data_IF_176321324818
#
_entry.id   IF_176321324818
#
_cell.length_a   1.000
_cell.length_b   1.000
_cell.length_c   1.000
_cell.angle_alpha   90.00
_cell.angle_beta   90.00
_cell.angle_gamma   90.00
#
_symmetry.space_group_name_H-M   'P 1'
#
loop_
_entity.id
_entity.type
_entity.pdbx_description
1 polymer ?
#
# COMPACT_ATOMS: atom_id res chain seq x y z
N UNK A 1 -17.17 -7.34 -10.62
CA UNK A 1 -16.34 -7.84 -9.48
C UNK A 1 -16.36 -7.59 -8.47
N UNK A 2 -16.00 -8.33 -7.39
CA UNK A 2 -16.22 -8.26 -6.17
C UNK A 2 -15.87 -7.09 -4.98
N UNK A 3 -16.11 -7.09 -3.62
CA UNK A 3 -16.12 -5.38 -3.20
C UNK A 3 -14.65 -5.91 -2.29
N UNK A 4 -14.09 -6.76 -2.53
CA UNK A 4 -12.59 -6.82 -1.97
C UNK A 4 -11.37 -6.73 -3.08
N UNK A 5 -11.61 -7.22 -4.06
CA UNK A 5 -11.02 -6.75 -5.43
C UNK A 5 -11.03 -5.12 -5.38
N UNK A 6 -12.11 -4.16 -5.83
CA UNK A 6 -12.75 -2.96 -5.53
C UNK A 6 -11.94 -2.26 -4.62
N UNK A 7 -11.68 -2.84 -3.84
CA UNK A 7 -11.04 -2.80 -2.37
C UNK A 7 -9.58 -2.26 -2.34
N UNK A 8 -9.04 -3.50 -3.01
CA UNK A 8 -7.20 -3.87 -2.72
C UNK A 8 -7.01 -3.14 -4.44
N UNK A 9 -7.92 -3.21 -5.49
CA UNK A 9 -7.40 -1.94 -6.25
C UNK A 9 -7.23 0.06 -5.72
N UNK A 10 -8.37 -0.19 -5.22
CA UNK A 10 -8.36 1.57 -4.81
C UNK A 10 -7.00 1.82 -3.50
N UNK A 11 -6.99 0.89 -2.67
CA UNK A 11 -5.80 0.79 -1.96
C UNK A 11 -4.64 1.24 -2.83
N UNK A 12 -4.16 0.34 -3.61
CA UNK A 12 -3.39 0.34 -4.55
C UNK A 12 -2.86 1.24 -4.73
N UNK A 13 -4.06 2.01 -5.96
CA UNK A 13 -3.95 3.08 -6.58
C UNK A 13 -3.68 4.65 -5.68
N UNK A 14 -4.81 4.20 -4.62
CA UNK A 14 -4.16 5.63 -3.60
C UNK A 14 -2.82 5.55 -2.99
N UNK A 15 -2.27 4.56 -3.01
CA UNK A 15 -1.08 4.40 -2.12
C UNK A 15 0.08 5.41 -3.33
N UNK A 16 -0.09 5.02 -4.59
CA UNK A 16 0.94 5.27 -5.38
C UNK A 16 0.48 6.64 -5.79
N UNK A 17 -0.53 7.37 -5.43
CA UNK A 17 -1.39 8.23 -6.09
C UNK A 17 -0.71 9.44 -5.17
N UNK A 18 -0.96 8.97 -3.81
CA UNK A 18 -0.43 10.04 -2.51
C UNK A 18 1.06 10.01 -2.95
N UNK A 19 1.42 8.82 -3.09
CA UNK A 19 3.03 9.15 -3.13
C UNK A 19 3.13 9.77 -4.42
N UNK A 20 3.12 9.62 -5.20
CA UNK A 20 2.99 10.97 -6.47
C UNK A 20 2.93 12.23 -6.03
N UNK A 21 1.96 12.42 -5.86
CA UNK A 21 1.23 13.80 -5.03
C UNK A 21 2.74 14.03 -4.24
N UNK A 22 3.08 13.46 -3.64
CA UNK A 22 4.37 13.84 -2.12
C UNK A 22 5.72 14.44 -3.58
N UNK A 23 5.65 13.72 -4.29
CA UNK A 23 6.69 14.09 -4.90
C UNK A 23 7.00 15.35 -5.90
N UNK A 24 5.53 15.29 -6.30
CA UNK A 24 5.21 16.78 -7.26
C UNK A 24 5.19 18.01 -5.89
N UNK A 25 4.46 17.73 -4.78
CA UNK A 25 4.53 18.61 -4.01
C UNK A 25 5.97 19.20 -3.53
N UNK A 26 6.66 18.16 -3.47
CA UNK A 26 8.18 18.64 -3.36
C UNK A 26 8.56 19.48 -4.46
N UNK A 27 8.92 19.30 -5.82
CA UNK A 27 9.16 20.16 -6.65
C UNK A 27 8.71 21.01 -6.97
N UNK A 28 7.38 21.79 -6.37
CA UNK A 28 6.61 22.96 -5.77
C UNK A 28 6.91 23.60 -4.94
N UNK A 29 8.34 23.40 -4.16
CA UNK A 29 8.32 23.82 -2.97
C UNK A 29 6.84 23.83 -1.85
N UNK A 30 6.63 22.82 -1.83
CA UNK A 30 4.80 22.92 -1.17
C UNK A 30 5.48 21.88 -0.23
N UNK A 31 5.24 22.27 1.07
CA UNK A 31 5.45 21.27 2.56
C UNK A 31 4.83 19.90 2.45
N UNK A 32 5.09 18.92 1.88
CA UNK A 32 4.42 17.87 2.22
C UNK A 32 3.46 17.49 3.29
N UNK A 33 2.45 17.80 3.33
CA UNK A 33 1.46 18.11 4.77
C UNK A 33 0.86 16.66 4.37
N UNK A 34 0.93 15.84 3.59
CA UNK A 34 -0.02 14.71 3.75
C UNK A 34 0.54 13.48 4.51
N UNK A 35 2.08 13.42 4.25
CA UNK A 35 2.97 12.80 5.39
C UNK A 35 2.67 13.06 6.68
N UNK A 36 2.60 14.14 6.89
CA UNK A 36 2.24 14.73 8.38
C UNK A 36 0.87 14.34 9.11
N UNK A 37 0.25 14.32 8.03
CA UNK A 37 -1.00 13.65 8.61
C UNK A 37 -1.11 12.41 9.19
N UNK A 38 -0.27 11.24 7.96
CA UNK A 38 -0.15 9.77 8.94
C UNK A 38 0.49 9.61 9.59
N UNK A 39 1.14 10.96 9.85
CA UNK A 39 2.17 11.08 11.56
C UNK A 39 1.16 11.30 12.74
N UNK A 40 0.40 12.34 12.40
CA UNK A 40 -0.58 13.38 13.23
C UNK A 40 -1.68 12.33 13.57
N UNK A 41 -2.26 11.36 13.03
CA UNK A 41 -3.73 10.77 12.86
C UNK A 41 -3.24 9.67 13.48
N UNK A 42 -1.72 8.88 14.02
CA UNK A 42 -1.09 7.67 14.94
C UNK A 42 -1.26 8.17 16.49
N UNK A 43 -1.07 9.15 16.26
CA UNK A 43 -1.61 9.86 17.67
C UNK A 43 -2.91 10.51 18.33
N UNK A 44 -3.89 11.43 17.24
CA UNK A 44 -5.03 11.02 17.43
C UNK A 44 -5.63 11.06 15.77
N UNK A 45 -7.03 11.05 15.38
CA UNK A 45 -7.70 10.87 14.52
C UNK A 45 -8.10 12.57 13.91
N UNK A 46 -8.50 12.74 14.92
CA UNK A 46 -9.44 14.08 14.46
C UNK A 46 -8.51 15.11 14.72
N UNK A 47 -7.19 15.27 15.17
CA UNK A 47 -6.26 16.21 15.41
C UNK A 47 -5.18 16.11 13.51
N UNK A 48 -4.90 15.00 13.31
CA UNK A 48 -4.60 14.46 12.03
C UNK A 48 -5.18 15.00 10.85
N UNK A 49 -6.67 14.49 10.97
CA UNK A 49 -7.52 15.38 10.04
C UNK A 49 -7.85 16.84 9.92
N UNK A 50 -7.93 17.20 10.32
CA UNK A 50 -8.17 18.61 10.61
C UNK A 50 -6.69 19.29 10.42
N UNK A 51 -5.62 18.65 10.65
CA UNK A 51 -4.13 19.22 10.52
C UNK A 51 -4.63 19.65 8.27
N UNK A 52 -4.65 18.42 8.00
CA UNK A 52 -4.98 18.84 6.56
C UNK A 52 -5.79 19.73 5.71
N UNK A 53 -6.49 20.23 6.33
CA UNK A 53 -7.36 21.08 6.67
C UNK A 53 -7.33 22.66 7.15
N UNK A 54 -6.14 22.70 8.44
CA UNK A 54 -6.13 23.70 8.90
C UNK A 54 -4.71 24.47 8.22
N UNK A 55 -3.83 24.03 6.65
CA UNK A 55 -2.96 24.62 6.81
C UNK A 55 -3.17 24.66 4.84
N UNK A 56 -2.72 25.73 4.41
CA UNK A 56 -3.01 26.04 2.74
C UNK A 56 -1.99 25.32 1.93
N UNK A 57 -0.94 24.76 2.74
CA UNK A 57 -0.25 23.51 2.47
C UNK A 57 -0.73 22.07 2.29
N UNK A 58 -1.64 21.46 3.15
CA UNK A 58 -2.63 21.08 2.81
C UNK A 58 -3.98 21.28 2.14
N UNK A 59 -4.57 21.96 2.10
CA UNK A 59 -5.19 22.59 0.66
C UNK A 59 -4.33 22.24 -0.92
N UNK A 60 -3.53 22.49 -1.07
CA UNK A 60 -2.45 22.52 -1.93
C UNK A 60 -2.54 21.11 -2.15
N UNK A 61 -2.24 20.33 -1.14
CA UNK A 61 -1.89 18.72 -1.45
C UNK A 61 -2.95 17.91 -1.79
N UNK A 62 -4.06 18.40 -1.71
CA UNK A 62 -5.45 18.08 -1.77
C UNK A 62 -5.91 18.22 -3.63
N UNK A 63 -5.34 19.26 -3.79
CA UNK A 63 -5.68 20.10 -5.43
C UNK A 63 -4.64 19.28 -5.94
N UNK A 64 -3.29 18.62 -5.90
CA UNK A 64 -2.35 18.08 -6.70
C UNK A 64 -3.01 16.89 -6.26
N UNK A 65 -3.31 15.81 -5.25
CA UNK A 65 -3.66 14.70 -5.67
C UNK A 65 -4.73 14.95 -6.25
N UNK A 66 -5.82 15.49 -6.56
CA UNK A 66 -7.24 15.38 -7.26
C UNK A 66 -6.86 15.41 -8.71
N UNK A 67 -5.81 16.43 -9.35
CA UNK A 67 -5.46 16.27 -10.61
C UNK A 67 -4.81 15.56 -11.04
N UNK A 68 -3.62 14.83 -10.27
CA UNK A 68 -3.26 13.38 -10.84
C UNK A 68 -3.90 12.42 -10.29
N UNK A 69 -4.98 12.22 -9.55
CA UNK A 69 -5.94 11.26 -9.56
C UNK A 69 -6.83 10.96 -11.16
N UNK A 70 -6.92 12.54 -11.05
CA UNK A 70 -8.03 12.76 -12.54
C UNK A 70 -6.96 12.30 -13.76
N UNK A 71 -5.82 12.58 -14.28
CA UNK A 71 -5.20 12.54 -14.98
C UNK A 71 -4.98 10.89 -15.29
N UNK A 72 -4.47 10.67 -14.04
CA UNK A 72 -4.55 8.47 -13.75
C UNK A 72 -5.98 8.03 -14.44
N UNK A 73 -6.71 8.13 -13.71
CA UNK A 73 -8.22 7.32 -14.11
C UNK A 73 -8.57 7.98 -15.30
N UNK A 74 -8.55 8.90 -16.11
CA UNK A 74 -8.27 9.23 -17.20
C UNK A 74 -7.63 8.81 -18.45
N UNK A 75 -6.17 8.70 -18.23
CA UNK A 75 -5.47 7.53 -19.04
C UNK A 75 -6.65 6.04 -19.00
N UNK A 76 -6.15 5.52 -17.55
CA UNK A 76 -6.78 4.52 -17.66
C UNK A 76 -8.27 3.64 -18.21
N UNK A 77 -8.98 4.71 -18.57
CA UNK A 77 -10.19 4.72 -18.76
C UNK A 77 -10.35 4.67 -20.27
N UNK A 78 -9.08 5.44 -20.61
CA UNK A 78 -9.12 5.82 -22.61
C UNK A 78 -8.04 4.19 -22.97
N UNK A 79 -7.13 3.83 -22.45
CA UNK A 79 -6.04 3.36 -22.82
C UNK A 79 -6.64 1.60 -22.01
N UNK A 80 -7.31 1.81 -20.70
CA UNK A 80 -7.23 0.50 -20.65
C UNK A 80 -5.58 -0.05 -20.37
N UNK A 81 -4.52 0.87 -19.78
CA UNK A 81 -3.52 0.51 -19.35
C UNK A 81 -3.52 1.48 -17.56
N UNK A 82 -3.56 0.58 -16.37
CA UNK A 82 -3.73 0.79 -15.02
C UNK A 82 -3.60 -0.12 -14.41
N UNK A 83 -3.64 0.24 -13.00
CA UNK A 83 -3.15 -1.36 -11.52
C UNK A 83 -4.51 -1.90 -11.77
N UNK A 84 -5.90 -1.68 -11.90
CA UNK A 84 -7.46 -2.00 -12.27
C UNK A 84 -7.10 -3.30 -13.50
N UNK A 85 -6.38 -3.26 -14.74
CA UNK A 85 -6.50 -3.75 -15.69
C UNK A 85 -5.22 -4.40 -15.92
N UNK A 86 -4.03 -4.20 -15.62
CA UNK A 86 -2.86 -4.90 -15.69
C UNK A 86 -2.61 -6.06 -14.58
N UNK A 87 -2.60 -5.53 -13.05
CA UNK A 87 -2.93 -6.87 -12.17
C UNK A 87 -4.05 -7.41 -12.39
N UNK A 88 -5.27 -6.66 -12.20
CA UNK A 88 -6.40 -7.52 -11.20
C UNK A 88 -7.54 -7.86 -12.74
N UNK A 89 -7.06 -7.36 -14.33
CA UNK A 89 -7.82 -7.88 -15.38
C UNK A 89 -8.95 -7.02 -15.43
N UNK A 90 -9.02 -6.21 -14.60
CA UNK A 90 -10.58 -5.57 -14.61
C UNK A 90 -11.07 -4.71 -15.31
N UNK A 91 -11.76 -4.53 -16.17
CA UNK A 91 -12.26 -3.89 -17.57
C UNK A 91 -13.59 -3.08 -17.38
N UNK A 92 -13.58 -1.90 -17.47
CA UNK A 92 -14.98 -1.29 -17.71
C UNK A 92 -16.09 -1.09 -18.53
N UNK A 93 -16.49 -1.82 -18.78
CA UNK A 93 -17.57 -1.85 -20.18
C UNK A 93 -19.13 -1.65 -20.04
N UNK A 94 -19.50 -0.58 -21.42
CA UNK A 94 -20.83 -0.32 -21.50
C UNK A 94 -21.88 -1.68 -21.65
N UNK A 95 -22.94 -1.65 -20.34
CA UNK A 95 -23.88 -2.66 -21.27
C UNK A 95 -24.69 -2.30 -22.42
N UNK A 96 -25.03 -0.72 -22.88
CA UNK A 96 -25.70 -0.69 -23.93
C UNK A 96 -24.37 0.28 -25.04
N UNK A 97 -25.17 -0.39 -26.63
CA UNK A 97 -24.60 0.12 -27.40
C UNK A 97 -24.20 1.72 -27.49
N UNK A 98 -23.63 2.72 -26.63
CA UNK A 98 -23.35 4.11 -26.62
C UNK A 98 -22.46 4.44 -27.55
N UNK A 99 -22.21 5.45 -28.58
CA UNK A 99 -21.87 5.88 -29.08
C UNK A 99 -19.87 6.43 -28.63
N UNK A 100 -19.13 6.45 -29.09
CA UNK A 100 -17.35 6.19 -28.90
C UNK A 100 -17.62 7.81 -28.03
N UNK A 101 -18.46 8.63 -28.32
CA UNK A 101 -18.21 9.79 -27.55
C UNK A 101 -18.58 9.98 -25.99
N UNK A 102 -19.88 9.30 -26.82
CA UNK A 102 -20.83 9.47 -25.10
C UNK A 102 -20.62 8.61 -23.74
N UNK A 103 -19.95 7.74 -24.46
CA UNK A 103 -19.14 6.17 -23.63
C UNK A 103 -17.81 7.18 -22.78
N UNK A 104 -17.37 8.31 -23.48
CA UNK A 104 -15.63 9.26 -23.46
C UNK A 104 -16.46 10.03 -22.20
N UNK A 105 -17.39 11.07 -22.71
CA UNK A 105 -18.23 11.97 -21.88
C UNK A 105 -18.38 10.86 -20.75
N UNK A 106 -18.93 9.96 -20.16
CA UNK A 106 -19.68 9.18 -18.81
C UNK A 106 -18.72 8.67 -18.40
N UNK A 107 -17.34 8.31 -19.39
CA UNK A 107 -16.04 8.30 -18.40
C UNK A 107 -15.11 9.40 -17.33
N UNK A 108 -15.65 10.32 -18.45
CA UNK A 108 -14.31 11.48 -18.08
C UNK A 108 -15.02 11.67 -16.85
N UNK A 109 -16.70 12.04 -17.08
CA UNK A 109 -17.66 12.39 -15.53
C UNK A 109 -17.13 11.67 -13.87
N UNK A 110 -16.80 9.91 -14.70
CA UNK A 110 -16.48 9.08 -13.84
C UNK A 110 -15.62 9.09 -13.22
N UNK A 111 -14.46 9.75 -13.54
CA UNK A 111 -12.72 10.02 -13.49
C UNK A 111 -12.49 10.81 -12.71
N UNK A 112 -13.56 12.35 -12.66
CA UNK A 112 -13.66 13.12 -12.09
C UNK A 112 -14.07 12.66 -10.71
N UNK A 113 -15.17 11.88 -10.54
CA UNK A 113 -15.86 11.57 -9.23
C UNK A 113 -15.08 11.21 -8.41
N UNK A 114 -14.23 9.90 -9.28
CA UNK A 114 -13.43 8.78 -8.70
C UNK A 114 -12.22 9.61 -8.00
N UNK A 115 -11.94 11.31 -8.84
CA UNK A 115 -10.21 11.63 -8.12
C UNK A 115 -10.67 12.15 -7.02
N UNK A 116 -11.87 12.31 -6.23
CA UNK A 116 -11.87 12.85 -5.06
C UNK A 116 -11.52 11.46 -4.15
N UNK A 117 -10.76 11.70 -3.33
CA UNK A 117 -10.32 10.60 -2.10
C UNK A 117 -11.26 10.17 -1.38
N UNK A 118 -12.42 11.26 -0.48
CA UNK A 118 -13.65 10.70 -0.12
C UNK A 118 -14.59 9.65 -1.14
N UNK A 119 -14.95 10.44 -2.10
CA UNK A 119 -15.88 9.82 -2.64
C UNK A 119 -15.78 8.92 -3.31
N UNK A 120 -14.77 8.22 -3.57
CA UNK A 120 -13.81 6.93 -3.70
C UNK A 120 -14.43 5.81 -2.72
N UNK A 121 -13.66 6.16 -1.70
CA UNK A 121 -14.22 5.32 -0.14
C UNK A 121 -15.62 4.92 -0.36
N UNK A 122 -16.53 6.58 -0.23
CA UNK A 122 -18.03 6.38 0.24
C UNK A 122 -18.54 5.46 -1.09
N UNK A 123 -17.69 5.75 -2.54
CA UNK A 123 -18.86 4.57 -3.43
C UNK A 123 -18.04 3.05 -3.28
N UNK A 124 -17.01 2.68 -2.84
CA UNK A 124 -16.51 1.34 -2.66
C UNK A 124 -17.72 0.92 -1.62
N UNK A 125 -18.01 1.20 -0.46
CA UNK A 125 -19.18 0.58 0.04
C UNK A 125 -20.15 1.13 0.04
N UNK A 126 -20.84 2.30 -0.90
CA UNK A 126 -21.95 2.23 -1.26
C UNK A 126 -22.93 0.76 -2.15
N UNK A 127 -20.98 0.23 -2.69
CA UNK A 127 -21.39 -0.78 -4.26
C UNK A 127 -21.96 -2.09 -3.61
N UNK A 128 -22.39 -2.04 -2.43
CA UNK A 128 -23.01 -2.82 -1.96
C UNK A 128 -24.61 -2.73 -1.68
N UNK A 129 -25.36 -1.37 -2.15
CA UNK A 129 -26.70 -0.99 -1.93
C UNK A 129 -27.32 -1.76 -3.26
N UNK A 130 -26.73 -2.28 -4.87
CA UNK A 130 -27.01 -2.59 -5.84
C UNK A 130 -26.56 -4.09 -6.33
N UNK A 131 -27.17 -4.84 -5.22
CA UNK A 131 -27.53 -5.95 -4.93
C UNK A 131 -26.96 -7.47 -6.08
N UNK A 132 -26.91 -6.59 -7.34
CA UNK A 132 -26.52 -8.17 -8.38
C UNK A 132 -25.40 -7.76 -9.42
N UNK A 133 -24.90 -6.77 -9.68
CA UNK A 133 -23.48 -6.12 -9.99
C UNK A 133 -22.61 -5.47 -9.27
N UNK A 134 -23.10 -5.37 -7.55
CA UNK A 134 -21.81 -4.50 -7.08
C UNK A 134 -21.40 -3.10 -7.65
N UNK A 135 -22.07 -2.35 -8.39
CA UNK A 135 -22.43 -1.12 -9.07
C UNK A 135 -22.10 0.03 -8.06
N UNK A 136 -21.24 0.82 -8.63
CA UNK A 136 -21.02 2.38 -7.66
C UNK A 136 -22.47 3.16 -7.91
N UNK A 137 -23.08 4.01 -7.45
CA UNK A 137 -24.78 4.82 -8.00
C UNK A 137 -24.14 5.42 -9.19
N UNK A 138 -23.25 6.00 -9.69
CA UNK A 138 -23.24 6.49 -10.84
C UNK A 138 -22.74 5.49 -12.12
N UNK A 139 -22.08 3.95 -11.57
CA UNK A 139 -21.82 3.31 -13.05
C UNK A 139 -23.56 2.50 -13.13
N UNK A 140 -24.38 2.58 -11.64
CA UNK A 140 -26.18 1.78 -12.31
C UNK A 140 -26.11 2.80 -12.57
N UNK A 141 -26.71 4.42 -12.47
CA UNK A 141 -26.79 5.04 -13.27
C UNK A 141 -27.12 5.06 -14.95
N UNK A 142 -25.45 5.17 -15.29
CA UNK A 142 -25.05 4.66 -16.84
C UNK A 142 -24.53 3.67 -16.81
N UNK A 143 -25.18 2.17 -16.31
CA UNK A 143 -25.31 0.94 -16.72
C UNK A 143 -23.61 0.54 -17.42
N UNK A 144 -22.60 1.04 -16.55
CA UNK A 144 -21.30 0.85 -16.64
C UNK A 144 -21.01 -0.54 -15.85
N UNK A 145 -20.06 -1.73 -16.52
CA UNK A 145 -19.99 -2.86 -15.19
C UNK A 145 -18.48 -2.84 -15.51
N UNK A 146 -18.49 -3.26 -14.22
CA UNK A 146 -16.86 -4.19 -14.39
C UNK A 146 -16.93 -5.16 -14.49
N UNK A 147 -15.57 -6.06 -15.55
CA UNK A 147 -15.60 -7.24 -15.65
C UNK A 147 -14.41 -7.78 -15.46
N UNK A 148 -14.28 -8.83 -14.78
CA UNK A 148 -13.23 -9.72 -14.58
C UNK A 148 -12.61 -10.66 -16.19
N UNK A 149 -11.75 -10.55 -16.72
CA UNK A 149 -11.63 -11.52 -17.61
C UNK A 149 -11.06 -12.61 -17.14
N UNK A 150 -11.96 -13.77 -17.27
CA UNK A 150 -12.26 -15.03 -17.00
C UNK A 150 -11.20 -16.29 -16.95
N UNK A 151 -10.42 -15.59 -17.73
CA UNK A 151 -9.04 -16.75 -18.46
C UNK A 151 -8.36 -17.23 -17.52
N UNK A 152 -7.92 -16.54 -16.11
CA UNK A 152 -6.88 -16.84 -15.35
C UNK A 152 -7.18 -17.57 -13.78
N UNK A 153 -6.37 -18.80 -13.20
CA UNK A 153 -6.26 -19.62 -12.76
C UNK A 153 -5.90 -19.38 -11.50
N UNK A 154 -5.67 -19.79 -10.07
CA UNK A 154 -5.07 -19.69 -9.09
C UNK A 154 -4.13 -18.90 -8.74
N UNK A 155 -2.85 -19.22 -9.65
CA UNK A 155 -2.07 -19.07 -9.61
C UNK A 155 -1.99 -16.68 -9.99
N UNK A 156 -3.04 -16.41 -10.74
CA UNK A 156 -2.71 -14.78 -11.00
C UNK A 156 -3.55 -14.45 -9.62
N UNK A 157 -4.13 -15.02 -8.77
CA UNK A 157 -4.08 -14.21 -7.08
C UNK A 157 -3.29 -14.50 -6.21
N UNK A 158 -2.54 -15.10 -6.40
CA UNK A 158 -0.86 -14.95 -5.58
C UNK A 158 -0.34 -13.77 -6.48
N UNK A 159 0.17 -13.68 -7.26
CA UNK A 159 0.75 -12.56 -8.15
C UNK A 159 0.08 -11.04 -8.10
N UNK A 160 -1.76 -11.21 -8.00
CA UNK A 160 -2.25 -10.34 -7.72
C UNK A 160 -1.73 -9.35 -6.33
N UNK A 161 -1.50 -9.92 -4.81
CA UNK A 161 -1.83 -9.64 -3.74
C UNK A 161 0.14 -9.27 -3.40
N UNK A 162 0.75 -9.44 -3.96
CA UNK A 162 2.33 -9.57 -4.32
C UNK A 162 2.60 -8.30 -4.83
N UNK A 163 1.93 -8.14 -5.99
CA UNK A 163 2.34 -6.95 -7.01
C UNK A 163 1.45 -5.64 -6.58
N UNK A 164 0.38 -5.91 -5.66
CA UNK A 164 -0.32 -4.87 -4.94
C UNK A 164 0.61 -4.61 -3.59
N UNK A 165 1.08 -5.51 -3.02
CA UNK A 165 1.77 -5.33 -1.77
C UNK A 165 3.18 -4.79 -2.45
N UNK A 166 3.99 -4.78 -3.63
CA UNK A 166 4.85 -4.24 -3.57
C UNK A 166 4.83 -2.97 -4.15
N UNK A 167 3.40 -2.33 -4.82
CA UNK A 167 3.42 -0.93 -5.59
C UNK A 167 3.27 -0.18 -3.74
N UNK A 168 2.15 -1.09 -2.89
CA UNK A 168 2.06 -0.21 -1.93
C UNK A 168 3.19 -0.01 -1.12
N UNK A 169 3.83 -0.80 -0.35
CA UNK A 169 4.78 -0.82 0.21
C UNK A 169 6.60 0.11 -0.58
N UNK A 170 6.70 0.32 -1.93
CA UNK A 170 7.79 0.47 -2.47
C UNK A 170 7.82 2.07 -2.73
N UNK A 171 5.89 2.21 -3.36
CA UNK A 171 5.97 3.37 -3.87
C UNK A 171 6.11 4.64 -2.60
N UNK A 172 5.70 4.16 -1.27
CA UNK A 172 5.54 4.71 -0.82
C UNK A 172 7.05 5.06 0.06
N UNK A 173 7.79 4.00 0.39
CA UNK A 173 9.16 3.73 0.48
C UNK A 173 10.45 4.62 -0.41
N UNK A 174 10.39 5.06 -1.70
CA UNK A 174 11.29 5.51 -2.54
C UNK A 174 11.00 6.67 -2.46
N UNK A 175 10.06 7.54 -1.95
CA UNK A 175 9.51 8.71 -2.34
C UNK A 175 10.10 9.65 -0.94
N UNK A 176 9.70 8.41 0.36
CA UNK A 176 10.52 9.13 1.63
C UNK A 176 11.98 8.76 1.34
N UNK A 177 12.47 7.83 0.69
CA UNK A 177 13.92 8.08 0.72
C UNK A 177 14.33 9.37 -0.27
N UNK A 178 13.53 9.75 -1.57
CA UNK A 178 13.97 11.12 -1.80
C UNK A 178 14.09 12.03 -0.90
N UNK A 179 12.71 12.08 -0.48
CA UNK A 179 12.19 13.17 0.63
C UNK A 179 13.47 13.48 2.00
N UNK A 180 14.09 12.65 2.63
CA UNK A 180 14.77 12.23 3.56
C UNK A 180 16.08 12.63 3.31
N UNK A 181 16.59 11.82 1.86
CA UNK A 181 18.18 11.86 1.46
C UNK A 181 18.25 13.32 0.68
N UNK A 182 17.40 14.25 -0.01
CA UNK A 182 18.08 15.30 -0.88
C UNK A 182 17.07 16.60 -0.53
N UNK A 183 16.25 16.45 1.04
CA UNK A 183 15.77 18.08 1.10
C UNK A 183 15.72 18.42 2.75
N UNK A 184 15.40 17.51 3.67
CA UNK A 184 15.98 17.57 5.22
C UNK A 184 16.88 16.23 5.77
N UNK A 185 18.00 16.29 5.32
CA UNK A 185 18.70 15.48 6.17
C UNK A 185 18.98 15.01 7.29
N UNK A 186 18.12 13.94 7.87
CA UNK A 186 18.11 13.83 9.30
C UNK A 186 19.25 14.07 9.86
N UNK A 187 19.76 14.87 10.31
CA UNK A 187 20.86 14.89 11.70
C UNK A 187 21.15 13.36 11.71
N UNK A 188 23.06 13.24 11.81
CA UNK A 188 23.32 12.23 11.80
C UNK A 188 23.08 11.74 13.16
N UNK A 189 22.64 10.28 13.07
CA UNK A 189 22.34 9.75 14.25
C UNK A 189 23.36 8.93 14.79
N UNK A 190 23.60 9.72 15.77
CA UNK A 190 24.78 9.44 16.64
C UNK A 190 25.50 7.98 16.76
N UNK A 191 26.34 8.41 16.22
CA UNK A 191 27.21 6.82 16.31
C UNK A 191 27.32 6.07 17.41
N UNK A 192 26.56 4.99 17.47
CA UNK A 192 26.22 4.08 18.75
C UNK A 192 27.80 3.46 18.89
N UNK A 193 28.40 4.34 19.76
CA UNK A 193 29.58 3.04 19.71
C UNK A 193 29.45 2.21 20.54
N UNK A 194 29.43 0.67 20.05
CA UNK A 194 29.63 -0.10 20.96
C UNK A 194 30.48 -1.02 20.04
N UNK A 195 31.72 -0.50 21.67
CA UNK A 195 32.84 -1.59 20.90
C UNK A 195 32.61 -3.16 21.53
N UNK A 196 33.71 -3.75 20.13
CA UNK A 196 33.52 -5.16 20.38
C UNK A 196 33.12 -6.31 21.56
N UNK A 197 32.80 -7.46 21.21
CA UNK A 197 33.51 -8.82 21.30
C UNK A 197 32.58 -10.17 20.96
N UNK A 198 33.11 -11.17 20.77
CA UNK A 198 32.61 -12.48 20.76
C UNK A 198 31.58 -12.78 19.75
N UNK A 199 31.42 -14.50 19.38
CA UNK A 199 30.09 -15.07 18.90
C UNK A 199 28.74 -14.88 19.91
N UNK A 200 28.91 -14.65 21.17
CA UNK A 200 27.79 -14.35 22.25
C UNK A 200 26.89 -13.50 22.09
N UNK A 201 27.71 -12.64 21.33
CA UNK A 201 27.31 -10.97 20.17
C UNK A 201 26.27 -11.05 19.73
N UNK A 202 26.39 -11.86 18.57
CA UNK A 202 25.96 -12.58 17.48
C UNK A 202 24.27 -12.58 17.68
N UNK A 203 24.74 -14.15 18.61
CA UNK A 203 23.36 -14.34 18.58
C UNK A 203 22.04 -13.47 19.55
N UNK A 204 22.79 -12.93 20.38
CA UNK A 204 22.50 -11.71 20.93
C UNK A 204 21.76 -10.77 20.08
N UNK A 205 22.51 -9.99 19.12
CA UNK A 205 22.44 -8.89 18.25
C UNK A 205 21.15 -9.45 17.33
N UNK A 206 21.31 -10.81 16.61
CA UNK A 206 20.87 -11.63 15.45
C UNK A 206 19.14 -11.74 16.23
N UNK A 207 18.91 -12.10 17.31
CA UNK A 207 17.70 -12.19 18.38
C UNK A 207 17.23 -10.92 18.43
N UNK A 208 17.61 -9.79 18.95
CA UNK A 208 17.08 -8.86 18.93
C UNK A 208 16.42 -7.84 17.67
N UNK A 209 17.47 -7.90 16.27
CA UNK A 209 16.93 -7.68 14.92
C UNK A 209 16.18 -8.31 14.52
N UNK A 210 15.96 -9.59 14.65
CA UNK A 210 15.04 -10.59 14.32
C UNK A 210 13.49 -10.12 15.03
N UNK A 211 13.57 -10.23 16.13
CA UNK A 211 12.38 -9.91 17.40
C UNK A 211 12.21 -8.61 16.47
N UNK A 212 13.01 -7.53 16.68
CA UNK A 212 12.18 -6.35 16.25
C UNK A 212 11.30 -6.31 14.63
N UNK A 213 11.76 -7.09 13.79
CA UNK A 213 11.46 -6.84 12.29
C UNK A 213 10.37 -8.10 12.67
N UNK A 214 10.45 -9.23 13.16
CA UNK A 214 9.32 -9.52 13.44
C UNK A 214 8.11 -8.93 14.26
N UNK A 215 8.03 -8.07 15.16
CA UNK A 215 7.60 -7.56 15.79
C UNK A 215 6.77 -6.40 14.74
N UNK A 216 7.86 -5.50 14.03
CA UNK A 216 7.03 -5.03 12.96
C UNK A 216 6.28 -5.25 12.00
N UNK A 217 6.77 -7.12 11.09
CA UNK A 217 6.00 -7.44 9.94
C UNK A 217 4.20 -7.98 10.60
N UNK A 218 4.85 -8.52 12.28
CA UNK A 218 3.49 -9.05 12.54
C UNK A 218 2.27 -7.98 12.92
N UNK A 219 2.68 -6.46 13.57
CA UNK A 219 1.91 -5.97 14.30
C UNK A 219 1.42 -4.91 14.05
N UNK A 220 2.61 -4.46 12.61
CA UNK A 220 2.22 -3.24 11.53
C UNK A 220 1.85 -3.75 10.70
N UNK A 221 2.39 -4.69 9.55
CA UNK A 221 2.29 -5.00 8.51
C UNK A 221 1.11 -6.08 8.19
N UNK A 222 0.77 -7.25 9.04
CA UNK A 222 0.04 -8.48 8.79
C UNK A 222 -0.92 -8.41 9.55
N UNK A 223 -1.16 -7.58 11.16
CA UNK A 223 -2.26 -7.47 11.92
C UNK A 223 -3.01 -6.37 11.13
N UNK A 224 -2.49 -5.39 10.69
CA UNK A 224 -2.93 -4.18 9.76
C UNK A 224 -4.06 -4.17 8.88
N UNK A 225 -4.62 -5.75 8.13
CA UNK A 225 -5.66 -6.22 7.65
C UNK A 225 -6.92 -6.56 8.59
N UNK A 226 -6.79 -6.25 9.67
CA UNK A 226 -7.78 -6.30 10.56
C UNK A 226 -8.39 -5.12 10.95
N UNK A 227 -7.56 -4.11 11.09
CA UNK A 227 -7.57 -2.33 11.17
C UNK A 227 -8.64 -1.89 10.03
N UNK A 228 -9.79 -2.04 9.97
CA UNK A 228 -10.32 -1.61 8.33
C UNK A 228 -10.17 -0.55 7.97
N UNK A 229 -9.64 -0.50 6.52
CA UNK A 229 -9.81 0.77 5.75
C UNK A 229 -8.72 1.70 5.55
N UNK A 230 -8.60 2.48 6.87
CA UNK A 230 -7.85 3.71 7.45
C UNK A 230 -6.21 3.48 8.02
N UNK A 231 -6.69 2.30 9.22
CA UNK A 231 -5.71 2.02 10.19
C UNK A 231 -4.53 1.65 9.63
N UNK A 232 -4.54 0.44 8.48
CA UNK A 232 -3.70 -0.30 7.93
C UNK A 232 -2.56 0.61 6.78
N UNK A 233 -3.65 1.85 6.25
CA UNK A 233 -2.70 2.87 5.65
C UNK A 233 -1.83 3.65 6.89
N UNK A 234 -2.38 4.04 7.77
CA UNK A 234 -1.23 4.69 9.14
C UNK A 234 -0.33 4.02 9.35
N UNK A 235 -0.88 2.80 9.46
CA UNK A 235 0.57 1.94 10.20
C UNK A 235 1.18 2.15 8.97
N UNK A 236 1.25 1.67 7.85
CA UNK A 236 2.17 1.59 6.39
C UNK A 236 2.96 2.51 6.11
N UNK A 237 1.95 3.47 6.47
CA UNK A 237 3.19 4.96 5.69
C UNK A 237 3.58 5.34 7.12
N UNK A 238 3.34 5.37 8.21
CA UNK A 238 4.10 5.95 9.87
C UNK A 238 5.66 4.84 9.61
N UNK A 239 5.38 3.56 9.53
CA UNK A 239 6.55 2.43 9.92
C UNK A 239 7.59 3.04 7.98
N UNK A 240 6.78 2.86 6.97
CA UNK A 240 7.54 3.05 6.51
C UNK A 240 8.26 4.69 6.33
N UNK A 241 7.82 6.04 6.82
CA UNK A 241 8.82 7.02 7.39
C UNK A 241 9.55 6.64 7.85
N UNK A 242 9.82 5.78 9.51
CA UNK A 242 10.46 5.82 10.15
C UNK A 242 11.80 5.15 9.59
N UNK A 243 11.42 3.94 8.57
CA UNK A 243 12.16 3.31 8.21
C UNK A 243 13.50 3.82 7.16
N UNK A 244 12.42 4.99 6.80
CA UNK A 244 12.91 6.21 5.74
C UNK A 244 13.98 6.88 6.04
N UNK A 245 13.65 7.45 7.25
CA UNK A 245 14.57 8.48 8.27
C UNK A 245 15.90 7.77 8.27
N UNK A 246 15.82 6.57 9.01
CA UNK A 246 16.96 5.83 9.58
C UNK A 246 17.65 5.60 8.48
N UNK A 247 17.20 4.92 7.18
CA UNK A 247 18.37 4.87 5.93
C UNK A 247 18.61 6.50 5.51
N UNK A 248 18.14 7.52 5.83
CA UNK A 248 18.72 8.36 4.97
C UNK A 248 19.71 9.36 6.02
N UNK A 249 19.63 8.83 7.29
CA UNK A 249 20.50 9.15 7.64
C UNK A 249 22.00 8.55 7.79
N UNK A 250 21.96 7.03 7.18
CA UNK A 250 23.54 6.41 7.48
C UNK A 250 23.39 6.65 5.79
N UNK A 251 22.85 7.22 4.91
CA UNK A 251 23.86 7.39 3.58
C UNK A 251 24.29 9.25 3.46
N UNK A 252 23.59 10.00 4.59
CA UNK A 252 24.75 10.89 4.78
C UNK A 252 25.60 11.09 5.29
N UNK A 253 26.01 10.14 6.24
CA UNK A 253 27.20 9.65 7.19
C UNK A 253 28.53 8.45 6.48
N UNK A 254 27.75 7.97 5.40
CA UNK A 254 28.80 6.79 4.75
C UNK A 254 28.93 7.38 3.07
N UNK A 255 27.85 8.19 2.71
CA UNK A 255 28.10 7.81 1.36
C UNK A 255 27.15 7.16 0.40
N UNK A 256 27.03 6.98 -0.42
CA UNK A 256 26.23 5.90 -1.54
C UNK A 256 26.95 4.39 -1.64
N UNK A 257 27.99 4.65 -1.80
CA UNK A 257 28.69 3.59 -1.74
C UNK A 257 28.91 2.78 -0.58
N UNK A 258 28.68 3.02 0.46
CA UNK A 258 28.36 2.55 1.71
C UNK A 258 26.96 2.01 1.81
N UNK A 259 26.21 2.94 1.29
CA UNK A 259 24.75 1.95 1.15
C UNK A 259 24.43 0.89 0.65
N UNK A 260 25.05 0.90 -0.81
CA UNK A 260 24.96 -0.45 -1.42
C UNK A 260 25.96 -1.30 -0.56
N UNK A 261 26.83 -1.22 -0.35
CA UNK A 261 27.95 -2.27 0.19
C UNK A 261 27.28 -2.94 1.15
N UNK A 262 26.55 -2.38 2.33
CA UNK A 262 26.47 -2.47 3.61
C UNK A 262 24.66 -2.51 4.23
N UNK A 263 23.78 -1.75 3.38
CA UNK A 263 22.58 -1.39 3.46
C UNK A 263 21.92 -2.47 2.99
N UNK A 264 22.12 -2.17 1.03
CA UNK A 264 21.04 -2.59 0.47
C UNK A 264 21.29 -3.94 0.42
N UNK A 265 21.93 -5.50 1.28
CA UNK A 265 22.17 -6.61 0.99
C UNK A 265 21.07 -7.03 1.98
N UNK A 266 21.10 -6.56 3.30
CA UNK A 266 20.30 -6.85 4.61
C UNK A 266 19.32 -6.10 3.99
N UNK A 267 18.91 -5.16 3.46
CA UNK A 267 17.35 -4.44 3.62
C UNK A 267 16.40 -4.99 2.14
N UNK A 268 17.74 -5.99 1.47
CA UNK A 268 16.42 -6.32 0.03
C UNK A 268 15.38 -7.15 0.85
N UNK A 269 16.26 -8.34 1.40
CA UNK A 269 15.50 -9.63 2.01
C UNK A 269 14.49 -9.03 3.34
N UNK A 270 14.61 -8.05 4.08
CA UNK A 270 13.76 -7.49 5.08
C UNK A 270 12.78 -6.72 4.27
N UNK A 271 12.90 -5.76 3.30
CA UNK A 271 11.58 -5.65 2.83
C UNK A 271 10.84 -6.24 1.86
N UNK A 272 11.40 -7.47 1.54
CA UNK A 272 10.54 -8.53 0.57
C UNK A 272 10.03 -9.16 1.73
N UNK A 273 10.61 -8.93 2.44
CA UNK A 273 9.50 -9.66 3.87
C UNK A 273 8.27 -9.03 4.52
N UNK A 274 8.90 -7.81 4.61
CA UNK A 274 7.38 -6.67 4.52
C UNK A 274 6.39 -6.79 3.33
N UNK A 275 6.78 -6.90 2.23
CA UNK A 275 5.75 -7.17 1.02
C UNK A 275 5.35 -8.44 1.52
N UNK A 276 5.41 -9.65 1.61
CA UNK A 276 5.04 -10.87 2.22
C UNK A 276 4.00 -10.57 3.19
N UNK A 277 4.12 -9.67 4.10
CA UNK A 277 3.04 -9.85 5.63
C UNK A 277 2.30 -8.76 4.96
N UNK A 278 2.56 -7.70 4.34
CA UNK A 278 1.22 -6.63 4.08
C UNK A 278 0.37 -7.63 2.51
N UNK A 279 0.85 -8.91 1.88
CA UNK A 279 0.53 -9.24 1.69
C UNK A 279 -0.34 -10.43 2.21
N UNK A 280 -0.40 -10.92 3.10
CA UNK A 280 -1.18 -11.62 4.10
C UNK A 280 -2.21 -10.59 4.79
N UNK A 281 -1.85 -9.45 4.84
CA UNK A 281 -3.20 -8.56 5.10
C UNK A 281 -4.01 -7.65 4.02
N UNK A 282 -3.36 -8.05 3.40
CA UNK A 282 -4.68 -8.01 2.01
C UNK A 282 -5.17 -9.32 1.93
N UNK A 283 -5.21 -10.61 2.00
CA UNK A 283 -5.63 -11.72 1.98
C UNK A 283 -6.79 -11.15 3.12
N UNK A 284 -6.42 -10.89 4.46
CA UNK A 284 -6.92 -10.98 5.46
C UNK A 284 -8.08 -10.01 5.23
N UNK A 285 -7.78 -9.12 5.12
CA UNK A 285 -8.74 -7.76 4.50
C UNK A 285 -9.92 -8.38 3.40
N UNK A 286 -9.42 -9.33 2.21
CA UNK A 286 -10.65 -10.12 1.27
C UNK A 286 -11.58 -10.80 2.02
N UNK A 287 -10.75 -11.72 2.96
CA UNK A 287 -11.83 -12.92 3.59
C UNK A 287 -13.00 -11.94 4.46
N UNK A 288 -12.39 -10.75 5.28
CA UNK A 288 -13.59 -9.89 5.74
C UNK A 288 -14.16 -9.41 5.18
N UNK A 289 -14.27 -8.85 3.88
CA UNK A 289 -14.60 -8.21 2.87
C UNK A 289 -15.76 -9.16 2.38
N UNK A 290 -15.46 -10.25 2.14
CA UNK A 290 -15.80 -11.09 1.86
C UNK A 290 -16.89 -11.88 2.36
N UNK A 291 -16.56 -12.19 3.68
CA UNK A 291 -17.64 -12.21 4.96
C UNK A 291 -18.91 -11.34 4.84
N UNK A 292 -18.48 -10.25 4.86
CA UNK A 292 -19.34 -8.95 5.10
C UNK A 292 -20.09 -8.91 3.61
N UNK A 293 -19.90 -9.00 2.27
CA UNK A 293 -20.35 -9.43 1.26
C UNK A 293 -21.12 -10.26 1.53
N UNK A 294 -21.22 -11.53 1.59
CA UNK A 294 -21.49 -12.94 1.41
C UNK A 294 -22.85 -12.43 2.89
N UNK A 295 -22.89 -11.96 3.85
CA UNK A 295 -23.73 -11.20 4.83
C UNK A 295 -25.14 -10.79 4.43
N UNK A 296 -24.53 -9.64 3.91
CA UNK A 296 -25.58 -8.80 2.74
C UNK A 296 -26.29 -9.29 1.62
N UNK A 297 -25.43 -10.08 1.17
CA UNK A 297 -26.40 -10.91 0.07
C UNK A 297 -27.14 -12.17 0.39
N UNK A 298 -26.77 -12.86 2.04
CA UNK A 298 -27.41 -13.54 2.32
C UNK A 298 -26.56 -14.98 0.86
N UNK A 299 -25.98 -15.17 0.74
CA UNK A 299 -24.85 -16.17 0.23
C UNK A 299 -25.19 -17.48 0.82
N UNK A 300 -24.73 -18.26 0.54
CA UNK A 300 -24.87 -19.49 1.33
C UNK A 300 -23.49 -19.62 2.12
N UNK A 301 -23.27 -20.15 2.80
CA UNK A 301 -21.93 -20.22 4.28
C UNK A 301 -20.82 -21.22 2.93
N UNK A 302 -20.94 -22.17 2.24
CA UNK A 302 -20.64 -23.05 1.44
C UNK A 302 -19.65 -22.08 0.22
N UNK A 303 -20.25 -20.78 -0.24
CA UNK A 303 -19.44 -20.05 -1.14
C UNK A 303 -18.51 -19.30 -0.38
N UNK A 304 -18.50 -18.86 1.17
CA UNK A 304 -17.33 -18.10 1.82
C UNK A 304 -16.62 -19.03 2.06
N UNK A 305 -16.67 -20.09 2.41
CA UNK A 305 -15.83 -21.42 3.02
C UNK A 305 -15.14 -21.78 1.99
N UNK A 306 -15.56 -21.83 0.62
CA UNK A 306 -14.69 -22.80 -0.32
C UNK A 306 -13.57 -21.32 -0.58
N UNK A 307 -13.88 -20.02 -0.59
CA UNK A 307 -13.21 -18.81 -0.82
C UNK A 307 -12.15 -18.65 0.71
N UNK A 308 -12.10 -18.67 1.86
CA UNK A 308 -11.56 -18.82 2.49
C UNK A 308 -10.09 -20.09 2.20
N UNK A 309 -10.95 -21.40 2.32
CA UNK A 309 -10.15 -21.81 2.12
C UNK A 309 -8.93 -21.54 0.51
N UNK A 310 -9.64 -21.34 -0.65
CA UNK A 310 -8.49 -21.26 -1.52
C UNK A 310 -7.50 -19.65 -1.12
N UNK A 311 -8.07 -19.20 0.11
CA UNK A 311 -7.05 -18.30 0.11
C UNK A 311 -6.13 -18.40 1.40
N UNK A 312 -5.95 -19.64 2.42
CA UNK A 312 -5.41 -19.82 3.50
C UNK A 312 -4.32 -20.13 2.85
N UNK A 313 -4.00 -21.30 1.84
CA UNK A 313 -3.28 -21.81 1.26
C UNK A 313 -1.97 -20.60 0.99
N UNK A 314 -2.84 -19.74 0.18
CA UNK A 314 -1.49 -18.91 0.08
C UNK A 314 -1.30 -17.51 1.36
N UNK A 315 -2.37 -17.62 2.40
CA UNK A 315 -1.73 -16.90 3.59
C UNK A 315 -0.86 -17.91 4.32
N UNK A 316 -0.90 -18.78 4.57
CA UNK A 316 0.94 -19.83 4.59
C UNK A 316 1.87 -19.87 4.46
N UNK A 317 1.54 -19.50 2.98
CA UNK A 317 2.95 -19.31 2.06
C UNK A 317 3.34 -18.08 2.23
N UNK A 318 2.44 -16.77 1.90
CA UNK A 318 3.01 -15.76 2.41
C UNK A 318 3.62 -15.63 3.91
N UNK A 319 3.45 -16.55 4.88
CA UNK A 319 4.05 -16.11 6.03
C UNK A 319 5.54 -16.63 6.13
N UNK A 320 5.25 -18.09 5.31
CA UNK A 320 6.36 -18.54 5.44
C UNK A 320 7.53 -18.16 4.56
N UNK A 321 7.56 -17.23 3.77
CA UNK A 321 8.52 -16.44 2.85
C UNK A 321 9.11 -15.04 3.65
N UNK A 322 7.58 -14.69 4.09
CA UNK A 322 8.17 -13.09 5.36
C UNK A 322 8.96 -13.82 6.36
N UNK A 323 8.37 -14.64 7.17
CA UNK A 323 9.35 -15.27 8.42
C UNK A 323 11.02 -15.42 7.52
N UNK A 324 10.98 -16.53 6.51
CA UNK A 324 12.30 -16.85 6.05
C UNK A 324 13.18 -15.65 5.48
N UNK A 325 12.34 -14.72 4.95
CA UNK A 325 13.32 -13.15 4.41
C UNK A 325 13.38 -12.59 5.74
N UNK A 326 12.97 -12.23 6.65
CA UNK A 326 13.27 -11.35 7.62
C UNK A 326 14.81 -12.50 8.49
N UNK A 327 14.38 -13.87 8.58
CA UNK A 327 15.82 -14.39 9.15
C UNK A 327 16.90 -14.32 8.54
N UNK A 328 16.64 -14.13 6.98
CA UNK A 328 17.70 -13.96 5.72
C UNK A 328 18.69 -12.77 6.07
N UNK A 329 17.32 -11.54 6.22
CA UNK A 329 17.50 -9.92 6.30
C UNK A 329 18.25 -10.05 7.79
N UNK A 330 18.19 -11.03 8.68
CA UNK A 330 18.70 -10.37 10.18
C UNK A 330 20.13 -11.02 10.49
N UNK A 331 19.90 -12.20 9.40
CA UNK A 331 21.43 -13.10 9.47
C UNK A 331 22.55 -12.19 8.96
N UNK A 332 21.94 -11.72 7.59
CA UNK A 332 23.18 -10.64 6.94
C UNK A 332 23.29 -9.18 7.69
N UNK A 333 22.21 -8.62 8.20
CA UNK A 333 22.41 -7.14 9.25
C UNK A 333 23.38 -8.15 9.98
N UNK A 334 23.03 -9.07 11.21
CA UNK A 334 24.07 -9.67 12.42
C UNK A 334 25.50 -9.93 11.74
N UNK A 335 25.53 -10.66 10.63
CA UNK A 335 26.74 -10.65 10.12
C UNK A 335 27.78 -9.49 9.98
N UNK A 336 26.96 -8.59 9.14
CA UNK A 336 27.42 -7.38 8.48
C UNK A 336 28.14 -5.90 9.84
N UNK A 337 26.84 -6.42 10.91
CA UNK A 337 27.37 -5.37 12.21
C UNK A 337 28.43 -5.83 12.89
N UNK A 338 29.10 -7.00 12.75
CA UNK A 338 30.33 -7.82 13.60
C UNK A 338 31.74 -7.09 12.64
N UNK A 339 30.89 -6.66 11.00
CA UNK A 339 32.62 -6.49 10.22
C UNK A 339 32.94 -4.92 10.60
N UNK A 340 31.54 -3.99 11.23
CA UNK A 340 31.69 -2.61 11.34
C UNK A 340 31.58 -2.13 12.62
N UNK A 341 32.54 -1.29 13.12
CA UNK A 341 31.94 -0.28 14.06
C UNK A 341 33.41 -1.35 15.60
#
# INVERSE_FOLDING_TARGET
>A
MNISGRFIIYVTEQSFLISLTSLVAMELNIKAVFLGFFIAYRIDFVTGFLHIFDTYSGIYNLIILFILSFVYYSIESKTNHGIAEDIFKSKIISKYQLTKKEIMSVLLIRDLIRSFFISCIVNSLFALKYNKLLQSYYDHRHNLVSIINKDENRKSLFLKYVYSSMIMYYSIFFILLIIYTFIDPSSPLASSGVKSKSAFHYWVFFKSILNNNLTLDISEYMIGGFSLFVGTFIELFSSNIYEAVIISSMDSTHGFSSFVKFILPQFFPETMGYVFGMSIALIITDIILSFIQSLVKNEKSEYFTKRVHDLSYNLVFYFLLSVSLLIVGALIESSLGIYNF
#
